data_IF_623930499289
#
_entry.id   IF_623930499289
#
_cell.length_a   1.000
_cell.length_b   1.000
_cell.length_c   1.000
_cell.angle_alpha   90.00
_cell.angle_beta   90.00
_cell.angle_gamma   90.00
#
_symmetry.space_group_name_H-M   'P 1'
#
loop_
_entity.id
_entity.type
_entity.pdbx_description
1 polymer ?
#
# COMPACT_ATOMS: atom_id res chain seq x y z
N UNK A 1 10.21 -2.66 8.06
CA UNK A 1 11.12 -1.76 8.57
C UNK A 1 11.97 -1.68 9.56
N UNK A 2 12.91 -2.38 9.74
CA UNK A 2 13.40 -2.87 11.66
C UNK A 2 15.24 -2.40 11.71
N UNK A 3 15.49 -2.10 10.45
CA UNK A 3 17.00 -1.45 10.78
C UNK A 3 17.24 0.14 10.23
N UNK A 4 16.05 0.39 9.97
CA UNK A 4 16.25 1.95 9.21
C UNK A 4 15.59 3.01 10.43
N UNK A 5 15.14 2.60 11.74
CA UNK A 5 14.94 3.53 12.64
C UNK A 5 16.54 3.94 13.25
N UNK A 6 17.16 5.47 12.80
CA UNK A 6 18.20 5.72 13.65
C UNK A 6 19.07 6.15 12.64
N UNK A 7 19.02 6.11 11.17
CA UNK A 7 19.95 6.40 10.31
C UNK A 7 19.50 7.06 9.54
N UNK A 8 19.65 8.70 9.39
CA UNK A 8 18.52 9.19 8.08
C UNK A 8 19.69 9.72 7.38
N UNK A 9 19.35 8.57 6.14
CA UNK A 9 20.11 8.70 4.86
C UNK A 9 19.41 9.61 4.10
N UNK A 10 20.06 10.81 3.91
CA UNK A 10 20.01 12.02 2.82
C UNK A 10 20.19 11.39 1.36
N UNK A 11 19.77 11.78 0.30
CA UNK A 11 20.15 11.34 -0.71
C UNK A 11 19.72 10.16 -1.12
N UNK A 12 19.21 9.53 -0.93
CA UNK A 12 18.91 8.01 -1.54
C UNK A 12 18.49 7.68 -2.99
N UNK A 13 19.07 7.20 -3.80
CA UNK A 13 19.26 7.32 -5.63
C UNK A 13 17.89 6.43 -6.12
N UNK A 14 17.99 5.47 -5.21
CA UNK A 14 17.31 4.22 -5.68
C UNK A 14 16.92 3.43 -4.37
N UNK A 15 15.28 3.38 -4.33
CA UNK A 15 14.43 2.28 -3.75
C UNK A 15 14.48 0.98 -4.50
N UNK A 16 14.50 -0.33 -4.11
CA UNK A 16 14.43 -1.53 -4.06
C UNK A 16 13.52 -2.06 -2.93
N UNK A 17 11.96 -2.41 -3.66
CA UNK A 17 11.31 -3.06 -2.80
C UNK A 17 10.99 -4.57 -3.46
N UNK A 18 11.59 -5.55 -2.46
CA UNK A 18 12.36 -7.20 -2.51
C UNK A 18 10.56 -7.56 -2.45
N UNK A 19 9.97 -7.22 -1.56
CA UNK A 19 8.24 -7.65 -1.77
C UNK A 19 7.47 -6.87 -1.49
N UNK A 20 6.23 -6.82 -2.97
CA UNK A 20 5.33 -5.79 -2.30
C UNK A 20 4.93 -5.58 -1.17
N UNK A 21 4.68 -3.86 -0.90
CA UNK A 21 4.25 -3.35 0.14
C UNK A 21 2.63 -3.98 0.62
N UNK A 22 2.07 -4.12 1.75
CA UNK A 22 0.93 -4.59 1.73
C UNK A 22 -0.04 -3.51 1.77
N UNK A 23 0.22 -2.12 1.48
CA UNK A 23 -0.71 -1.29 1.62
C UNK A 23 -0.22 -0.21 0.46
N UNK A 24 -0.85 0.57 -0.26
CA UNK A 24 -0.56 1.51 -1.13
C UNK A 24 0.38 2.92 -0.32
N UNK A 25 -0.19 2.88 1.09
CA UNK A 25 0.85 3.95 2.09
C UNK A 25 1.92 3.93 2.25
N UNK A 26 2.08 2.70 2.34
CA UNK A 26 3.38 1.90 2.80
C UNK A 26 4.49 1.87 1.54
N UNK A 27 3.76 1.89 0.25
CA UNK A 27 4.37 2.02 -0.54
C UNK A 27 5.10 3.60 -0.97
N UNK A 28 4.31 4.25 -0.71
CA UNK A 28 4.71 5.60 -0.97
C UNK A 28 5.63 6.51 -0.19
N UNK A 29 5.42 5.67 0.87
CA UNK A 29 6.39 6.19 2.25
C UNK A 29 8.02 5.72 2.47
N UNK A 30 7.83 4.79 1.62
CA UNK A 30 8.89 4.00 1.30
C UNK A 30 9.49 4.58 -0.39
N UNK A 31 9.12 4.51 -1.17
CA UNK A 31 9.69 5.20 -2.38
C UNK A 31 9.87 6.93 -1.96
N UNK A 32 9.08 7.27 -1.14
CA UNK A 32 9.55 9.02 -0.59
C UNK A 32 10.80 9.10 -0.06
N UNK A 33 11.43 7.83 -0.10
CA UNK A 33 12.96 8.24 0.07
C UNK A 33 14.24 8.81 -0.55
N UNK A 34 13.39 8.65 -1.38
CA UNK A 34 14.22 8.64 -3.32
C UNK A 34 14.11 10.05 -3.74
N UNK A 35 14.02 10.61 -4.89
CA UNK A 35 13.77 11.93 -5.79
C UNK A 35 13.25 13.14 -4.97
N UNK A 36 14.28 13.36 -4.30
CA UNK A 36 14.36 14.75 -3.21
C UNK A 36 15.08 15.81 -3.69
N UNK A 37 14.72 16.99 -3.20
CA UNK A 37 15.47 18.06 -3.53
C UNK A 37 16.12 18.17 -4.57
N UNK A 38 15.33 18.08 -6.11
CA UNK A 38 15.15 17.98 -7.04
C UNK A 38 16.34 17.63 -8.34
N UNK A 39 16.63 16.01 -7.37
CA UNK A 39 16.69 15.07 -7.82
C UNK A 39 16.35 13.72 -8.24
N UNK A 40 16.03 13.37 -9.74
CA UNK A 40 15.11 12.28 -10.28
C UNK A 40 15.90 11.20 -9.02
N UNK A 41 14.69 9.58 -9.13
CA UNK A 41 14.97 9.00 -8.13
C UNK A 41 14.20 7.47 -8.89
N UNK A 42 14.78 6.57 -8.87
CA UNK A 42 14.27 5.01 -9.47
C UNK A 42 13.46 4.82 -8.24
N UNK A 43 12.17 3.83 -8.55
CA UNK A 43 11.37 3.11 -7.86
C UNK A 43 12.03 1.75 -8.37
N UNK A 44 12.22 0.45 -7.51
CA UNK A 44 12.00 -1.02 -8.07
C UNK A 44 11.24 -1.62 -7.41
N UNK A 45 10.28 -2.15 -7.77
CA UNK A 45 9.30 -3.32 -6.82
C UNK A 45 9.25 -4.62 -7.36
N UNK A 46 9.39 -5.64 -7.02
CA UNK A 46 9.55 -7.05 -7.53
C UNK A 46 8.55 -7.68 -7.36
N UNK A 47 7.48 -8.01 -7.90
CA UNK A 47 6.19 -8.47 -7.96
C UNK A 47 6.35 -10.20 -8.13
N UNK A 48 5.67 -11.12 -7.36
CA UNK A 48 5.55 -12.01 -7.15
C UNK A 48 4.25 -12.53 -7.67
N UNK A 49 3.72 -13.97 -8.49
CA UNK A 49 2.65 -14.80 -9.13
C UNK A 49 1.62 -13.98 -8.16
N UNK A 50 1.98 -14.34 -6.97
CA UNK A 50 0.52 -14.06 -5.63
C UNK A 50 0.64 -12.49 -4.66
N UNK A 51 1.35 -11.48 -5.31
CA UNK A 51 1.24 -10.15 -5.25
C UNK A 51 0.18 -9.17 -6.09
N UNK A 52 0.28 -9.85 -7.54
CA UNK A 52 -0.09 -8.83 -8.74
C UNK A 52 -1.30 -7.81 -8.14
N UNK A 53 -2.05 -8.83 -7.16
CA UNK A 53 -3.52 -8.04 -7.26
C UNK A 53 -2.89 -7.20 -5.97
N UNK A 54 -2.61 -6.65 -5.21
CA UNK A 54 -2.14 -6.18 -4.25
C UNK A 54 -0.86 -5.14 -5.51
N UNK A 55 -0.02 -4.78 -5.71
CA UNK A 55 0.45 -4.14 -6.57
C UNK A 55 -0.61 -3.60 -7.34
N UNK A 56 -1.63 -3.84 -8.27
CA UNK A 56 -2.88 -3.02 -8.75
C UNK A 56 -3.41 -2.31 -7.98
N UNK A 57 -3.58 -2.40 -6.53
CA UNK A 57 -4.30 -1.91 -5.67
C UNK A 57 -3.09 -0.58 -5.53
N UNK A 58 -1.96 -0.90 -5.60
CA UNK A 58 -1.24 0.29 -5.58
C UNK A 58 -0.73 0.93 -6.66
N UNK A 59 -1.05 0.44 -7.93
CA UNK A 59 -1.23 1.10 -9.21
C UNK A 59 -3.05 1.94 -9.38
N UNK A 60 -3.54 1.85 -8.81
CA UNK A 60 -5.19 2.02 -8.70
C UNK A 60 -4.77 3.39 -7.91
N UNK A 61 -4.47 3.39 -6.99
CA UNK A 61 -4.17 4.20 -5.83
C UNK A 61 -2.96 5.38 -6.17
N UNK A 62 -2.47 5.20 -7.02
CA UNK A 62 -1.39 6.37 -7.88
C UNK A 62 -2.11 7.05 -8.88
N UNK A 63 -3.22 6.27 -9.34
CA UNK A 63 -3.78 6.32 -10.67
C UNK A 63 -3.02 6.16 -11.42
N UNK A 64 -2.03 5.44 -11.81
CA UNK A 64 -1.05 5.15 -12.33
C UNK A 64 -0.40 4.38 -13.13
N UNK A 65 -0.76 3.51 -14.26
CA UNK A 65 -0.24 2.47 -14.02
C UNK A 65 1.85 2.26 -14.18
N UNK A 66 2.10 1.48 -13.64
CA UNK A 66 3.82 1.56 -13.65
C UNK A 66 4.41 0.46 -14.45
N UNK A 67 5.27 0.86 -15.47
CA UNK A 67 5.86 0.28 -16.70
C UNK A 67 6.24 -1.46 -15.75
N UNK A 68 6.04 -2.50 -16.68
CA UNK A 68 6.80 -3.51 -15.87
C UNK A 68 8.11 -3.69 -16.98
N UNK A 69 9.42 -4.05 -16.20
CA UNK A 69 10.47 -4.97 -17.30
C UNK A 69 10.61 -5.92 -17.32
N UNK A 70 11.28 -6.47 -18.30
CA UNK A 70 11.32 -7.65 -18.72
C UNK A 70 12.55 -8.82 -18.00
N UNK A 71 12.74 -9.67 -17.42
CA UNK A 71 13.60 -10.30 -16.51
C UNK A 71 14.82 -10.40 -17.63
N UNK A 72 16.03 -10.82 -17.17
CA UNK A 72 17.62 -10.36 -17.44
C UNK A 72 16.91 -12.58 -18.16
N UNK A 73 17.44 -12.62 -19.24
CA UNK A 73 17.89 -13.57 -19.86
C UNK A 73 18.18 -14.90 -19.07
N UNK A 74 18.93 -14.25 -18.11
CA UNK A 74 19.95 -15.51 -17.27
C UNK A 74 18.70 -15.92 -16.07
N UNK A 75 17.86 -15.15 -15.82
CA UNK A 75 16.91 -15.35 -14.39
C UNK A 75 15.79 -15.88 -14.89
N UNK A 76 15.35 -16.21 -16.13
CA UNK A 76 14.35 -17.25 -17.24
C UNK A 76 13.21 -16.15 -17.30
N UNK A 77 12.03 -16.49 -17.54
CA UNK A 77 11.02 -16.01 -18.15
C UNK A 77 10.19 -15.19 -16.72
N UNK A 78 9.95 -14.30 -16.41
CA UNK A 78 9.07 -13.68 -15.60
C UNK A 78 7.57 -14.02 -15.53
N UNK A 79 6.68 -14.33 -14.29
CA UNK A 79 5.04 -14.92 -14.42
C UNK A 79 4.66 -13.17 -15.11
N UNK A 80 3.77 -14.00 -16.18
CA UNK A 80 2.67 -13.25 -17.00
C UNK A 80 1.91 -11.93 -15.64
N UNK A 81 1.80 -10.95 -16.14
CA UNK A 81 1.53 -10.05 -15.00
C UNK A 81 -0.30 -9.90 -15.31
N UNK A 82 -0.89 -10.83 -14.87
CA UNK A 82 -2.55 -11.10 -14.29
C UNK A 82 -2.88 -10.41 -13.36
N UNK A 83 -3.32 -9.36 -12.38
CA UNK A 83 -3.85 -9.54 -11.28
C UNK A 83 -5.11 -9.89 -11.52
N UNK A 84 -5.41 -10.63 -10.42
CA UNK A 84 -6.75 -11.43 -10.19
C UNK A 84 -7.87 -10.04 -9.83
N UNK A 85 -8.58 -9.87 -10.15
CA UNK A 85 -9.69 -8.79 -9.69
C UNK A 85 -10.15 -9.47 -8.78
N UNK A 86 -9.57 -9.33 -7.71
CA UNK A 86 -11.31 -9.93 -6.52
C UNK A 86 -11.93 -8.72 -6.36
N UNK A 87 -12.87 -9.04 -6.94
CA UNK A 87 -14.60 -8.35 -7.79
C UNK A 87 -15.53 -9.03 -5.93
N UNK A 88 -14.65 -9.19 -4.78
CA UNK A 88 -14.98 -9.55 -3.71
C UNK A 88 -15.67 -7.98 -1.92
N UNK A 89 -16.36 -7.81 -2.31
CA UNK A 89 -17.01 -6.61 -1.47
C UNK A 89 -16.93 -6.50 -0.24
N UNK A 90 -15.82 -5.26 0.14
CA UNK A 90 -16.26 -4.44 0.77
C UNK A 90 -17.12 -3.61 1.45
N UNK A 91 -17.97 -5.08 1.84
CA UNK A 91 -19.22 -4.38 2.92
C UNK A 91 -18.71 -3.17 3.59
N UNK A 92 -18.35 -2.02 3.46
CA UNK A 92 -18.95 -1.08 4.38
C UNK A 92 -19.99 -1.34 5.36
N UNK A 93 -19.73 -1.56 6.38
CA UNK A 93 -20.77 -1.33 7.93
C UNK A 93 -20.35 -0.40 8.28
N UNK A 94 -21.41 0.76 7.29
CA UNK A 94 -22.04 1.68 8.48
C UNK A 94 -23.16 1.32 9.17
N UNK A 95 -21.97 2.02 10.28
CA UNK A 95 -22.75 1.28 11.36
C UNK A 95 -23.52 2.50 11.91
N UNK A 96 -24.81 1.99 11.45
CA UNK A 96 -26.12 2.99 12.07
C UNK A 96 -26.34 3.37 13.42
N UNK A 97 -25.93 3.95 13.90
CA UNK A 97 -26.98 5.13 14.85
C UNK A 97 -27.04 4.37 16.37
N UNK A 98 -26.23 4.91 17.03
CA UNK A 98 -26.30 4.97 18.48
C UNK A 98 -27.68 6.27 18.64
N UNK A 99 -28.76 4.79 19.02
CA UNK A 99 -29.69 5.53 19.46
C UNK A 99 -29.53 6.11 21.10
N UNK A 100 -29.24 7.25 21.32
CA UNK A 100 -29.26 7.89 22.34
C UNK A 100 -30.44 7.18 23.51
N UNK A 101 -30.99 6.66 24.64
CA UNK A 101 -31.72 6.29 25.46
C UNK A 101 -32.12 7.25 26.15
N UNK A 102 -32.89 7.71 26.44
CA UNK A 102 -33.07 9.05 27.50
C UNK A 102 -33.86 8.05 28.61
N UNK A 103 -33.09 7.89 29.52
CA UNK A 103 -32.95 7.59 31.17
C UNK A 103 -34.91 8.36 31.35
N UNK A 104 -35.59 7.21 32.35
CA UNK A 104 -36.35 7.72 32.95
C UNK A 104 -36.16 8.05 34.23
N UNK A 105 -36.39 9.22 34.84
CA UNK A 105 -36.17 10.09 36.24
C UNK A 105 -37.93 9.33 36.88
N UNK A 106 -37.52 8.08 37.61
CA UNK A 106 -38.57 8.28 38.67
C UNK A 106 -38.31 7.94 40.39
N UNK A 107 -38.60 9.06 40.37
CA UNK A 107 -38.64 9.57 41.59
C UNK A 107 -38.48 8.89 43.20
N UNK A 108 -38.10 9.30 43.67
CA UNK A 108 -38.04 9.93 45.44
C UNK A 108 -37.98 10.90 46.47
N UNK A 109 -39.24 11.27 46.37
CA UNK A 109 -40.00 11.89 47.78
C UNK A 109 -39.48 11.68 49.40
N UNK A 110 -39.31 12.94 49.36
CA UNK A 110 -39.70 13.55 50.93
C UNK A 110 -39.44 15.02 50.77
#
# INVERSE_FOLDING_TARGET
>A
DIVARGIDIDDIRSVINFDVPHDSEDYVHRIGRTARANNDGVAITFVSEKEQSTFKNIENFLRKDIYKISLPPELGEAPEYEPHTNKGGHKTIFHRGYKRKETPSQQRSR
#
